data_IF_558273733502
#
_entry.id   IF_558273733502
#
_cell.length_a   1.000
_cell.length_b   1.000
_cell.length_c   1.000
_cell.angle_alpha   90.00
_cell.angle_beta   90.00
_cell.angle_gamma   90.00
#
_symmetry.space_group_name_H-M   'P 1'
#
loop_
_entity.id
_entity.type
_entity.pdbx_description
1 polymer ?
#
# COMPACT_ATOMS: atom_id res chain seq x y z
N UNK A 1 25.00 27.85 7.67
CA UNK A 1 24.30 28.66 6.78
C UNK A 1 22.78 28.69 7.84
N UNK A 2 22.19 29.61 7.21
CA UNK A 2 20.85 30.03 8.65
C UNK A 2 19.80 28.99 7.36
N UNK A 3 18.84 28.51 8.12
CA UNK A 3 17.57 28.24 6.90
C UNK A 3 16.59 29.50 6.83
N UNK A 4 17.05 30.52 7.43
CA UNK A 4 16.28 31.52 6.01
C UNK A 4 17.48 32.29 4.86
N UNK A 5 18.70 31.86 4.90
CA UNK A 5 19.02 32.11 3.77
C UNK A 5 18.60 30.79 2.29
N UNK A 6 18.00 29.48 3.05
CA UNK A 6 18.10 28.89 2.13
C UNK A 6 16.44 28.97 1.39
N UNK A 7 15.33 29.23 2.45
CA UNK A 7 14.35 29.45 2.20
C UNK A 7 13.71 30.98 1.15
N UNK A 8 14.99 31.78 1.42
CA UNK A 8 14.63 32.81 -0.14
C UNK A 8 14.82 32.71 -1.34
N UNK A 9 15.89 31.95 -1.43
CA UNK A 9 15.97 31.49 -2.56
C UNK A 9 15.44 29.84 -3.80
N UNK A 10 14.45 29.79 -2.64
CA UNK A 10 13.42 28.63 -3.22
C UNK A 10 11.80 28.69 -3.26
N UNK A 11 11.68 29.67 -4.78
CA UNK A 11 10.88 29.59 -5.92
C UNK A 11 11.06 27.82 -6.44
N UNK A 12 10.75 26.79 -5.99
CA UNK A 12 10.68 25.32 -6.18
C UNK A 12 9.29 25.50 -7.21
N UNK A 13 9.27 25.83 -8.38
CA UNK A 13 8.58 25.24 -9.06
C UNK A 13 8.41 24.11 -8.77
N UNK A 14 6.94 23.37 -7.94
CA UNK A 14 7.34 22.23 -7.51
C UNK A 14 6.14 21.71 -8.40
N UNK A 15 6.67 20.66 -9.37
CA UNK A 15 5.49 19.74 -9.68
C UNK A 15 3.89 19.29 -9.35
N UNK A 16 3.04 19.16 -9.71
CA UNK A 16 1.64 19.04 -9.00
C UNK A 16 2.28 17.81 -8.20
N UNK A 17 3.13 16.46 -8.76
CA UNK A 17 3.18 15.48 -8.70
C UNK A 17 4.14 15.29 -7.07
N UNK A 18 5.31 16.59 -7.20
CA UNK A 18 5.91 16.80 -5.94
C UNK A 18 5.45 17.16 -4.61
N UNK A 19 4.28 18.01 -4.98
CA UNK A 19 2.97 18.32 -4.06
C UNK A 19 2.55 17.44 -3.57
N UNK A 20 2.00 16.66 -4.16
CA UNK A 20 1.01 15.59 -3.82
C UNK A 20 2.05 14.21 -2.53
N UNK A 21 3.27 14.09 -3.34
CA UNK A 21 4.07 13.12 -2.75
C UNK A 21 4.06 13.49 -0.81
N UNK A 22 4.56 15.29 -0.53
CA UNK A 22 4.88 15.64 0.21
C UNK A 22 3.38 15.65 1.11
N UNK A 23 2.15 16.01 0.69
CA UNK A 23 0.94 16.10 1.40
C UNK A 23 0.67 14.43 1.48
N UNK A 24 0.86 13.52 0.82
CA UNK A 24 1.14 12.17 1.67
C UNK A 24 2.38 11.54 2.69
N UNK A 25 2.80 11.89 2.30
CA UNK A 25 4.03 12.26 3.80
C UNK A 25 3.95 12.61 5.07
N UNK A 26 3.54 14.38 4.78
CA UNK A 26 2.79 14.94 5.88
C UNK A 26 1.43 14.21 6.56
N UNK A 27 0.11 13.13 5.69
CA UNK A 27 -0.75 12.70 6.16
C UNK A 27 -0.65 11.12 6.91
N UNK A 28 0.41 10.36 6.29
CA UNK A 28 1.53 9.33 7.41
C UNK A 28 1.78 9.67 8.65
N UNK A 29 2.75 11.03 8.48
CA UNK A 29 3.50 11.75 9.96
C UNK A 29 2.37 11.32 10.74
N UNK A 30 0.83 12.23 10.19
CA UNK A 30 0.09 12.25 11.53
C UNK A 30 -0.31 11.27 12.33
N UNK A 31 -0.37 9.92 11.75
CA UNK A 31 -0.74 8.44 12.27
C UNK A 31 0.68 8.34 12.50
N UNK A 32 2.09 8.37 12.40
CA UNK A 32 3.33 7.81 12.97
C UNK A 32 3.39 8.24 14.47
N UNK A 33 3.55 9.82 14.81
CA UNK A 33 4.06 10.53 15.75
C UNK A 33 2.23 10.47 17.01
N UNK A 34 2.61 9.32 17.92
CA UNK A 34 1.38 8.71 19.36
C UNK A 34 0.98 10.25 19.79
N UNK A 35 1.90 11.48 20.08
CA UNK A 35 1.58 12.32 20.63
C UNK A 35 0.67 13.66 20.11
N UNK A 36 0.40 13.51 18.74
CA UNK A 36 -0.62 14.03 17.64
C UNK A 36 -2.11 13.64 17.82
N UNK A 37 -2.52 14.49 18.42
CA UNK A 37 -4.18 14.10 18.57
C UNK A 37 -4.78 14.55 17.04
N UNK A 38 -4.31 15.36 16.54
CA UNK A 38 -5.12 16.20 15.13
C UNK A 38 -4.41 16.01 14.00
N UNK A 39 -5.18 15.27 13.23
CA UNK A 39 -4.51 15.22 11.72
C UNK A 39 -4.80 16.25 11.16
N UNK A 40 -3.86 16.70 9.74
CA UNK A 40 -3.64 18.55 9.14
C UNK A 40 -4.23 17.82 7.89
N UNK A 41 -4.12 17.11 7.24
CA UNK A 41 -4.20 16.69 6.18
C UNK A 41 -4.77 15.41 5.48
N UNK A 42 -5.90 15.68 4.52
CA UNK A 42 -6.41 14.03 4.03
C UNK A 42 -6.00 14.19 2.53
N UNK A 43 -6.74 13.40 1.81
CA UNK A 43 -7.31 13.26 0.33
C UNK A 43 -8.49 12.52 0.45
N UNK A 44 -9.54 13.44 -0.58
CA UNK A 44 -10.35 13.53 -0.75
C UNK A 44 -10.73 12.21 -1.75
N UNK A 45 -11.46 10.81 -1.41
CA UNK A 45 -11.23 9.73 -2.60
C UNK A 45 -12.46 9.59 -3.38
N UNK A 46 -13.15 10.71 -4.03
CA UNK A 46 -13.73 10.75 -4.93
C UNK A 46 -12.99 11.90 -5.91
N UNK A 47 -12.60 13.06 -5.29
CA UNK A 47 -12.69 14.01 -6.11
C UNK A 47 -10.82 13.68 -6.28
N UNK A 48 -9.96 13.01 -5.49
CA UNK A 48 -7.97 12.86 -5.58
C UNK A 48 -7.73 14.17 -5.24
N UNK A 49 -8.94 15.47 -4.80
CA UNK A 49 -8.33 16.73 -3.93
C UNK A 49 -7.52 16.57 -3.05
N UNK A 50 -6.85 17.92 -2.57
CA UNK A 50 -5.88 17.55 -0.80
C UNK A 50 -6.43 18.67 -0.41
N UNK A 51 -6.31 18.60 0.37
CA UNK A 51 -7.37 19.79 1.57
C UNK A 51 -6.54 19.22 3.32
N UNK A 52 -6.88 20.35 3.75
CA UNK A 52 -7.22 20.38 5.63
C UNK A 52 -8.31 19.24 5.61
N UNK A 53 -8.35 18.59 6.88
CA UNK A 53 -9.01 17.91 6.89
C UNK A 53 -11.00 17.89 7.38
N UNK A 54 -10.77 19.45 7.40
CA UNK A 54 -12.11 19.82 7.37
C UNK A 54 -12.36 20.37 6.26
N UNK A 55 -11.75 20.05 5.09
CA UNK A 55 -12.08 20.61 3.90
C UNK A 55 -12.39 19.20 3.19
N UNK A 56 -12.24 18.25 3.42
CA UNK A 56 -12.46 16.88 2.98
C UNK A 56 -13.54 16.08 3.45
N UNK A 57 -14.32 15.98 2.31
CA UNK A 57 -15.73 15.84 2.83
C UNK A 57 -15.76 13.28 2.92
N UNK A 58 -14.83 13.23 1.75
CA UNK A 58 -14.27 11.63 1.57
C UNK A 58 -13.50 11.03 2.18
N UNK A 59 -12.89 11.39 3.47
CA UNK A 59 -11.53 10.79 3.72
C UNK A 59 -11.22 9.29 2.95
N UNK A 60 -9.82 9.68 2.30
CA UNK A 60 -9.26 8.51 1.87
C UNK A 60 -8.46 7.47 3.18
N UNK A 61 -8.42 7.95 4.31
CA UNK A 61 -7.68 7.02 5.38
C UNK A 61 -8.67 5.76 5.76
N UNK A 62 -8.01 4.68 5.64
CA UNK A 62 -9.05 3.30 6.26
C UNK A 62 -10.17 3.14 4.96
N UNK A 63 -9.86 3.68 3.63
CA UNK A 63 -11.07 3.32 2.61
C UNK A 63 -10.49 2.33 1.59
N UNK A 64 -10.90 1.32 1.08
CA UNK A 64 -11.09 -0.06 0.79
C UNK A 64 -10.82 0.26 -1.22
N UNK A 65 -10.13 0.36 -1.99
CA UNK A 65 -10.04 1.04 -3.18
C UNK A 65 -11.06 0.20 -4.12
N UNK A 66 -11.71 0.66 -4.89
CA UNK A 66 -12.72 -0.21 -5.93
C UNK A 66 -11.49 -0.45 -7.13
N UNK A 67 -10.97 0.27 -7.28
CA UNK A 67 -9.74 -0.64 -8.55
C UNK A 67 -8.95 -0.80 -8.01
N UNK A 68 -8.78 -2.49 -8.78
CA UNK A 68 -8.33 -3.97 -8.44
C UNK A 68 -6.42 -3.57 -8.15
N UNK A 69 -5.74 -2.56 -9.09
CA UNK A 69 -4.38 -2.41 -9.21
C UNK A 69 -3.88 -1.66 -7.75
N UNK A 70 -5.06 -0.85 -7.37
CA UNK A 70 -5.02 0.63 -6.24
C UNK A 70 -5.04 -0.41 -5.26
N UNK A 71 -6.03 -1.21 -5.05
CA UNK A 71 -6.29 -2.27 -3.88
C UNK A 71 -5.10 -3.31 -3.62
N UNK A 72 -4.60 -3.73 -4.30
CA UNK A 72 -3.27 -4.30 -4.67
C UNK A 72 -2.03 -3.60 -3.70
N UNK A 73 -2.16 -2.33 -4.49
CA UNK A 73 -1.40 -1.54 -4.52
C UNK A 73 -1.18 -1.40 -2.75
N UNK A 74 -2.16 -0.72 -2.24
CA UNK A 74 -2.65 -0.52 -0.65
C UNK A 74 -2.39 -1.80 0.09
N UNK A 75 -2.81 -2.86 0.27
CA UNK A 75 -2.60 -4.13 0.56
C UNK A 75 -0.99 -4.18 0.31
N UNK A 76 -0.17 -4.50 -0.55
CA UNK A 76 1.10 -4.56 -0.09
C UNK A 76 2.19 -3.43 0.22
N UNK A 77 1.57 -1.79 0.59
CA UNK A 77 2.11 -1.25 1.31
C UNK A 77 1.78 -1.13 2.75
N UNK A 78 0.68 -1.83 3.00
CA UNK A 78 0.17 -2.01 4.31
C UNK A 78 0.97 -3.28 5.23
N UNK A 79 1.18 -4.47 4.33
CA UNK A 79 2.00 -4.91 4.75
C UNK A 79 3.13 -4.78 4.86
N UNK A 80 4.15 -4.01 3.92
CA UNK A 80 5.55 -3.78 4.31
C UNK A 80 5.48 -3.04 5.94
N UNK A 81 4.26 -1.94 6.16
CA UNK A 81 4.80 -1.20 7.50
C UNK A 81 4.54 -2.43 8.04
N UNK A 82 3.34 -3.29 8.47
CA UNK A 82 3.19 -4.78 9.35
C UNK A 82 3.93 -4.95 9.30
N UNK A 83 5.32 -5.63 8.44
CA UNK A 83 6.33 -6.56 8.94
C UNK A 83 7.25 -5.56 9.24
N UNK A 84 7.31 -3.77 8.94
CA UNK A 84 8.29 -3.24 9.80
C UNK A 84 7.94 -3.07 11.16
N UNK A 85 6.87 -2.55 11.35
CA UNK A 85 6.48 -2.51 12.95
C UNK A 85 6.54 -3.64 13.66
N UNK A 86 5.93 -4.93 13.47
CA UNK A 86 6.46 -5.89 14.17
C UNK A 86 8.57 -6.78 14.08
N UNK A 87 9.00 -5.32 13.48
CA UNK A 87 10.74 -5.31 13.84
C UNK A 87 11.31 -6.37 12.97
N UNK A 88 10.77 -6.63 11.73
CA UNK A 88 11.63 -7.38 10.62
C UNK A 88 12.29 -6.44 10.03
N UNK A 89 13.52 -6.83 9.76
CA UNK A 89 14.24 -5.87 9.01
C UNK A 89 14.29 -5.40 7.61
N UNK A 90 14.28 -4.36 7.22
CA UNK A 90 13.82 -3.70 5.61
C UNK A 90 14.87 -4.74 4.88
N UNK A 91 16.00 -5.61 5.31
CA UNK A 91 17.03 -6.14 4.58
C UNK A 91 15.83 -7.57 4.15
N UNK A 92 15.21 -7.82 5.34
CA UNK A 92 14.23 -9.14 4.99
C UNK A 92 13.24 -8.87 4.55
N UNK A 93 12.31 -7.96 4.46
CA UNK A 93 11.17 -7.35 3.29
C UNK A 93 11.40 -7.05 1.95
N UNK A 94 12.72 -6.55 1.60
CA UNK A 94 13.50 -6.26 0.39
C UNK A 94 13.69 -8.14 0.02
N UNK A 95 14.41 -9.35 0.61
CA UNK A 95 14.81 -10.08 0.31
C UNK A 95 13.15 -11.28 -0.09
N UNK A 96 12.05 -10.77 0.25
CA UNK A 96 10.71 -11.97 0.36
C UNK A 96 10.18 -10.92 -0.52
N UNK A 97 9.64 -9.72 -0.42
CA UNK A 97 8.44 -9.21 -1.28
C UNK A 97 9.30 -8.96 -3.02
N UNK A 98 10.96 -9.03 -3.50
CA UNK A 98 11.28 -8.54 -4.15
C UNK A 98 11.70 -6.96 -4.87
N UNK A 99 11.47 -6.32 -3.67
CA UNK A 99 11.02 -5.04 -4.01
C UNK A 99 12.45 -3.97 -3.84
N UNK A 100 13.07 -2.91 -3.97
CA UNK A 100 14.02 -2.59 -3.99
C UNK A 100 13.95 -1.94 -2.66
N UNK A 101 15.27 -1.64 -1.78
CA UNK A 101 15.37 -1.14 -0.44
C UNK A 101 14.71 0.23 -0.35
N UNK A 102 14.44 0.90 -1.73
CA UNK A 102 14.06 2.39 -1.78
C UNK A 102 12.48 2.68 -2.02
N UNK A 103 12.18 1.72 -2.38
CA UNK A 103 10.71 1.36 -2.61
C UNK A 103 10.17 0.83 -1.26
N UNK A 104 10.45 -0.09 -0.32
CA UNK A 104 9.99 0.15 1.18
C UNK A 104 9.74 1.01 2.02
N UNK A 105 10.93 2.16 1.80
CA UNK A 105 10.40 3.56 2.22
C UNK A 105 9.39 4.22 1.92
N UNK A 106 8.93 4.19 0.51
CA UNK A 106 7.50 4.67 -0.54
C UNK A 106 6.36 4.20 0.03
N UNK A 107 6.40 2.67 0.43
CA UNK A 107 5.46 1.86 0.56
C UNK A 107 4.98 2.08 2.42
N UNK A 108 6.56 2.07 3.13
CA UNK A 108 6.13 2.26 4.41
C UNK A 108 5.48 4.07 4.82
N UNK A 109 5.77 4.98 3.96
CA UNK A 109 5.31 6.27 4.04
C UNK A 109 3.47 6.40 3.85
N UNK A 110 3.71 5.38 2.39
CA UNK A 110 2.10 5.50 1.52
C UNK A 110 0.91 4.47 2.53
N UNK A 111 1.62 3.65 3.13
CA UNK A 111 0.59 2.77 4.23
C UNK A 111 0.49 3.37 5.64
N UNK A 112 1.18 3.98 5.97
CA UNK A 112 1.08 5.44 7.39
C UNK A 112 -0.22 6.12 6.94
N UNK A 113 -0.05 6.67 5.63
CA UNK A 113 -0.78 7.55 5.31
C UNK A 113 -2.26 7.18 5.15
N UNK A 114 -2.54 6.02 4.16
CA UNK A 114 -3.93 5.69 4.14
C UNK A 114 -4.49 4.34 5.16
N UNK A 115 -3.75 3.67 6.06
CA UNK A 115 -4.14 2.88 6.98
C UNK A 115 -5.12 1.71 6.81
N UNK A 116 -4.28 1.21 5.35
CA UNK A 116 -5.56 0.24 4.82
C UNK A 116 -5.68 -1.01 5.73
N UNK A 117 -7.24 -1.46 5.79
CA UNK A 117 -7.75 -2.57 6.57
C UNK A 117 -7.14 -3.66 6.21
N UNK A 118 -6.38 -4.64 5.74
CA UNK A 118 -5.72 -5.21 5.57
C UNK A 118 -6.60 -6.63 6.41
N UNK A 119 -6.74 -6.50 7.45
CA UNK A 119 -7.95 -7.55 8.12
C UNK A 119 -9.46 -7.39 7.24
N UNK A 120 -9.84 -6.88 6.88
CA UNK A 120 -11.37 -6.74 6.15
C UNK A 120 -10.82 -7.37 4.97
N UNK A 121 -9.93 -7.98 4.26
CA UNK A 121 -9.59 -8.65 3.17
C UNK A 121 -9.23 -10.38 3.52
N UNK A 122 -9.36 -10.16 4.75
CA UNK A 122 -8.61 -12.08 5.50
C UNK A 122 -9.86 -12.70 5.52
N UNK A 123 -11.17 -12.13 5.64
CA UNK A 123 -12.69 -12.70 5.88
C UNK A 123 -12.74 -13.91 4.47
N UNK A 124 -12.19 -13.80 3.73
CA UNK A 124 -11.89 -14.94 2.50
C UNK A 124 -10.77 -16.25 3.21
N UNK A 125 -11.84 -17.11 4.30
CA UNK A 125 -11.33 -18.02 4.67
C UNK A 125 -10.77 -19.38 3.45
N UNK A 126 -9.61 -20.20 3.67
CA UNK A 126 -9.63 -21.04 3.03
C UNK A 126 -10.81 -22.00 2.35
N UNK A 127 -10.91 -21.88 1.35
CA UNK A 127 -12.32 -22.98 1.58
C UNK A 127 -11.44 -23.96 1.56
N UNK A 128 -12.92 -24.70 3.04
CA UNK A 128 -12.49 -26.51 3.41
C UNK A 128 -12.71 -26.99 2.17
N UNK A 129 -12.10 -28.06 2.08
CA UNK A 129 -11.95 -29.24 0.65
C UNK A 129 -13.56 -30.03 0.03
N UNK A 130 -14.12 -29.93 0.93
CA UNK A 130 -15.99 -29.86 0.53
C UNK A 130 -16.50 -28.84 0.00
N UNK A 131 -16.04 -27.51 -0.10
CA UNK A 131 -16.62 -26.10 -0.86
C UNK A 131 -15.47 -26.39 -2.63
N UNK A 132 -14.53 -26.65 -2.00
CA UNK A 132 -13.37 -26.86 -3.60
C UNK A 132 -14.58 -28.18 -4.62
N UNK A 133 -15.15 -29.19 -4.38
CA UNK A 133 -15.15 -30.25 -4.54
C UNK A 133 -17.40 -29.69 -5.32
N UNK A 134 -17.88 -28.70 -5.29
CA UNK A 134 -18.35 -27.82 -5.48
C UNK A 134 -18.61 -26.88 -6.77
N UNK A 135 -17.27 -26.03 -6.25
CA UNK A 135 -17.10 -25.02 -7.35
C UNK A 135 -16.61 -25.72 -8.59
N UNK A 136 -16.00 -27.16 -8.78
CA UNK A 136 -15.34 -27.87 -9.90
C UNK A 136 -16.27 -28.25 -10.52
N UNK A 137 -17.62 -28.29 -9.82
CA UNK A 137 -18.45 -29.06 -10.52
C UNK A 137 -19.25 -27.89 -11.04
N UNK A 138 -19.24 -26.21 -11.12
CA UNK A 138 -19.58 -25.34 -11.90
C UNK A 138 -18.94 -24.37 -12.94
N UNK A 139 -17.64 -24.30 -12.50
CA UNK A 139 -16.87 -24.33 -13.02
C UNK A 139 -16.41 -24.45 -14.81
N UNK A 140 -17.22 -25.71 -15.36
CA UNK A 140 -16.58 -26.39 -16.91
C UNK A 140 -17.22 -26.02 -17.63
N UNK A 141 -18.45 -24.45 -17.25
CA UNK A 141 -18.99 -24.16 -18.42
C UNK A 141 -18.86 -22.15 -18.67
N UNK A 142 -18.47 -22.03 -17.69
CA UNK A 142 -17.45 -20.66 -17.76
C UNK A 142 -16.04 -20.15 -18.83
N UNK A 143 -15.19 -21.06 -19.34
CA UNK A 143 -14.09 -21.14 -19.68
C UNK A 143 -13.98 -20.30 -20.91
N UNK A 144 -15.15 -19.87 -21.32
CA UNK A 144 -15.07 -19.37 -22.77
C UNK A 144 -15.55 -17.39 -23.08
N UNK A 145 -15.49 -16.69 -21.89
CA UNK A 145 -15.89 -15.07 -21.93
C UNK A 145 -14.46 -14.55 -21.64
N UNK A 146 -12.87 -14.84 -21.39
CA UNK A 146 -12.14 -13.41 -20.64
C UNK A 146 -11.08 -13.25 -21.97
N UNK A 147 -11.47 -12.63 -23.17
CA UNK A 147 -10.60 -12.06 -23.88
C UNK A 147 -10.76 -10.74 -24.46
N UNK A 148 -11.57 -10.15 -23.40
CA UNK A 148 -11.99 -8.88 -23.95
C UNK A 148 -11.85 -7.78 -22.31
N UNK A 149 -10.41 -7.93 -22.05
CA UNK A 149 -10.51 -6.32 -21.09
C UNK A 149 -9.43 -5.67 -21.84
N UNK A 150 -10.40 -4.62 -22.40
CA UNK A 150 -10.08 -3.38 -23.13
C UNK A 150 -8.97 -2.39 -21.73
N UNK A 151 -7.95 -1.94 -22.28
CA UNK A 151 -6.56 -1.53 -21.72
C UNK A 151 -7.01 0.19 -20.70
N UNK A 152 -7.40 0.15 -19.85
CA UNK A 152 -7.68 1.28 -19.28
C UNK A 152 -6.73 1.64 -17.76
N UNK A 153 -5.58 2.52 -18.34
CA UNK A 153 -4.78 3.08 -17.62
C UNK A 153 -5.16 2.62 -16.08
N UNK A 154 -4.96 2.05 -15.45
CA UNK A 154 -5.46 1.43 -13.69
C UNK A 154 -4.28 2.80 -13.19
N UNK A 155 -5.33 3.09 -12.17
CA UNK A 155 -4.78 4.41 -11.21
C UNK A 155 -3.59 3.53 -10.28
N UNK A 156 -2.13 3.78 -10.97
CA UNK A 156 -0.97 3.52 -10.12
C UNK A 156 -0.48 4.61 -9.34
N UNK A 157 -0.35 5.10 -8.19
CA UNK A 157 -0.07 6.09 -7.04
C UNK A 157 1.50 5.80 -7.15
N UNK A 158 2.32 5.93 -8.38
CA UNK A 158 3.72 5.75 -8.18
C UNK A 158 4.97 7.11 -8.16
N UNK A 159 5.40 6.90 -6.65
CA UNK A 159 6.52 7.73 -6.34
C UNK A 159 7.78 7.21 -6.73
N UNK A 160 8.70 8.23 -7.59
CA UNK A 160 9.37 7.76 -8.10
C UNK A 160 10.04 6.58 -8.99
N UNK A 161 10.62 6.58 -9.99
CA UNK A 161 10.84 5.93 -10.91
C UNK A 161 11.74 4.26 -10.50
N UNK A 162 10.57 3.27 -10.78
CA UNK A 162 10.84 1.68 -10.36
C UNK A 162 12.00 1.55 -11.59
N UNK A 163 13.30 1.30 -11.27
CA UNK A 163 13.48 0.52 -12.45
C UNK A 163 13.18 -0.71 -13.09
N UNK A 164 13.11 -1.20 -14.39
CA UNK A 164 12.16 -2.04 -14.96
C UNK A 164 12.97 -3.41 -14.40
N UNK A 165 13.20 -3.93 -13.76
CA UNK A 165 13.34 -4.99 -12.52
C UNK A 165 12.39 -5.93 -12.47
N UNK A 166 12.61 -7.09 -13.74
CA UNK A 166 11.98 -8.19 -13.58
C UNK A 166 11.52 -8.97 -12.19
N UNK A 167 10.46 -8.27 -12.28
CA UNK A 167 8.69 -9.01 -11.17
C UNK A 167 8.77 -10.04 -11.83
N UNK A 168 9.56 -11.45 -11.50
CA UNK A 168 8.95 -13.01 -11.58
C UNK A 168 7.84 -12.61 -11.51
N UNK A 169 6.50 -13.09 -12.11
CA UNK A 169 5.09 -13.50 -11.90
C UNK A 169 4.92 -14.59 -10.76
N UNK A 170 5.57 -14.05 -9.43
CA UNK A 170 4.77 -14.47 -7.69
C UNK A 170 3.22 -13.46 -8.06
N UNK A 171 2.50 -14.42 -8.15
CA UNK A 171 1.03 -14.28 -7.58
C UNK A 171 1.26 -13.18 -6.32
N UNK A 172 0.96 -12.41 -5.87
CA UNK A 172 0.45 -11.34 -4.95
C UNK A 172 0.08 -12.49 -3.79
N UNK A 173 -0.60 -12.96 -3.67
CA UNK A 173 -1.10 -14.31 -2.98
C UNK A 173 0.22 -15.34 -2.05
N UNK A 174 1.17 -15.83 -3.14
CA UNK A 174 2.88 -16.03 -3.23
C UNK A 174 3.41 -14.94 -2.46
N UNK A 175 3.56 -13.79 -2.58
CA UNK A 175 4.36 -13.13 -1.10
C UNK A 175 3.22 -12.84 -0.16
N UNK A 176 1.84 -12.65 0.00
CA UNK A 176 1.46 -12.38 0.93
C UNK A 176 1.83 -14.21 1.97
N UNK A 177 1.60 -14.91 1.62
CA UNK A 177 2.08 -16.32 2.46
C UNK A 177 3.69 -16.50 2.70
N UNK A 178 4.17 -15.77 1.99
CA UNK A 178 5.82 -15.68 2.32
C UNK A 178 6.03 -14.59 2.94
N UNK A 179 5.50 -13.30 3.31
CA UNK A 179 5.37 -12.48 3.94
C UNK A 179 4.54 -12.86 5.45
N UNK A 180 3.66 -13.39 5.44
CA UNK A 180 2.89 -13.84 6.65
C UNK A 180 4.01 -15.48 7.42
N UNK A 181 4.17 -16.04 6.68
CA UNK A 181 5.17 -16.54 7.24
C UNK A 181 6.49 -16.20 7.70
N UNK A 182 6.77 -15.18 7.27
CA UNK A 182 8.14 -14.47 7.95
C UNK A 182 7.63 -13.56 9.12
N UNK A 183 6.69 -13.52 8.88
CA UNK A 183 5.85 -12.36 10.04
C UNK A 183 5.78 -12.92 11.48
N UNK A 184 5.24 -14.52 11.33
CA UNK A 184 5.06 -15.72 12.30
C UNK A 184 6.56 -15.81 12.84
N UNK A 185 7.14 -16.33 12.20
CA UNK A 185 8.76 -16.72 12.34
C UNK A 185 9.55 -15.64 13.09
N UNK A 186 9.01 -14.39 12.82
CA UNK A 186 9.82 -13.28 13.86
C UNK A 186 8.90 -13.18 15.34
N UNK A 187 7.78 -13.61 15.34
CA UNK A 187 7.42 -13.19 16.59
C UNK A 187 7.33 -14.82 17.12
N UNK A 188 7.19 -15.93 16.60
CA UNK A 188 8.16 -17.25 17.68
C UNK A 188 9.21 -16.92 18.45
N UNK A 189 10.37 -15.39 17.86
CA UNK A 189 11.14 -15.52 18.39
C UNK A 189 11.22 -14.89 19.11
N UNK A 190 10.24 -13.98 19.40
CA UNK A 190 10.18 -13.40 21.19
C UNK A 190 9.66 -13.93 21.85
N UNK A 191 9.83 -15.16 22.04
CA UNK A 191 8.82 -15.48 23.42
C UNK A 191 10.06 -16.93 24.12
N UNK A 192 11.50 -16.44 24.12
CA UNK A 192 12.34 -17.15 24.72
C UNK A 192 13.20 -16.26 25.64
#
# INVERSE_FOLDING_TARGET
MRTGNIAGEITADLSVSAVRERLCVLMGLDNLIDEREEQIVDKDVETSEWGLTEQIENSARGHIPEDPQLLLQRAADERVRRALERGCSRSDVVSVLDVSRRTTFYKHKRAAAYGFPLDALSTGGRPTDEEMEEEREAAEDEQQRLDDVDGGEGQTETWGEEPAGNGGESSVEALEQKLDALIDAVGDAGVQ
#
